data_IF_969313316512
#
_entry.id   IF_969313316512
#
_cell.length_a   1.000
_cell.length_b   1.000
_cell.length_c   1.000
_cell.angle_alpha   90.00
_cell.angle_beta   90.00
_cell.angle_gamma   90.00
#
_symmetry.space_group_name_H-M   'P 1'
#
loop_
_entity.id
_entity.type
_entity.pdbx_description
1 polymer ?
#
# COMPACT_ATOMS: atom_id res chain seq x y z
N UNK A 1 7.68 18.36 -3.28
CA UNK A 1 6.78 18.69 -2.53
C UNK A 1 6.55 17.61 -1.55
N UNK A 2 6.41 18.69 -0.09
CA UNK A 2 6.33 17.61 0.88
C UNK A 2 4.84 16.76 1.27
N UNK A 3 4.97 15.83 2.23
CA UNK A 3 3.37 14.48 2.20
C UNK A 3 2.10 16.14 2.79
N UNK A 4 1.33 16.24 2.38
CA UNK A 4 0.48 16.88 3.23
C UNK A 4 -0.06 16.20 4.79
N UNK A 5 -0.42 15.25 4.88
CA UNK A 5 -0.82 15.12 6.69
C UNK A 5 0.20 13.59 6.59
N UNK A 6 0.54 13.79 7.87
CA UNK A 6 1.89 13.20 8.56
C UNK A 6 1.47 11.60 8.76
N UNK A 7 2.35 10.71 8.79
CA UNK A 7 2.11 9.26 8.99
C UNK A 7 1.07 9.33 10.68
N UNK A 8 0.37 8.43 10.09
CA UNK A 8 -0.03 8.61 12.07
C UNK A 8 -0.98 7.06 12.30
N UNK A 9 -1.51 6.85 12.99
CA UNK A 9 -2.06 5.48 13.71
C UNK A 9 -2.99 4.64 12.64
N UNK A 10 -3.70 5.66 11.63
CA UNK A 10 -4.73 5.28 10.75
C UNK A 10 -4.02 4.95 9.34
N UNK A 11 -2.70 4.91 9.34
CA UNK A 11 -2.41 4.39 8.67
C UNK A 11 -1.85 3.04 8.41
N UNK A 12 -1.66 2.31 7.70
CA UNK A 12 -0.81 0.58 7.29
C UNK A 12 0.34 0.86 7.30
N UNK A 13 0.75 0.80 8.14
CA UNK A 13 2.04 0.45 8.20
C UNK A 13 3.05 -0.81 8.59
N UNK A 14 3.30 -1.44 7.55
CA UNK A 14 4.98 -2.32 8.31
C UNK A 14 6.37 -2.50 8.41
N UNK A 15 6.57 -2.45 9.36
CA UNK A 15 7.76 -2.08 10.09
C UNK A 15 7.48 -1.47 11.16
N UNK A 16 8.73 -0.64 11.73
CA UNK A 16 8.75 -0.24 12.97
C UNK A 16 8.18 1.39 13.00
N UNK A 17 7.15 1.66 13.82
CA UNK A 17 6.63 3.11 13.93
C UNK A 17 7.29 4.40 14.18
N UNK A 18 8.43 3.62 14.84
CA UNK A 18 9.41 4.45 15.40
C UNK A 18 10.58 4.22 14.62
N UNK A 19 10.65 4.36 13.18
CA UNK A 19 11.87 3.74 12.56
C UNK A 19 12.08 5.57 12.08
N UNK A 20 13.36 5.86 11.59
CA UNK A 20 13.98 6.74 11.39
C UNK A 20 13.78 7.26 10.04
N UNK A 21 13.37 5.89 8.95
CA UNK A 21 13.14 5.97 7.61
C UNK A 21 11.64 5.66 7.09
N UNK A 22 11.20 6.37 6.51
CA UNK A 22 9.58 6.44 5.64
C UNK A 22 9.69 6.79 4.69
N UNK A 23 8.54 5.40 4.38
CA UNK A 23 8.49 5.06 2.84
C UNK A 23 6.61 5.13 2.45
N UNK A 24 6.74 6.36 2.44
CA UNK A 24 4.79 6.37 1.87
C UNK A 24 4.60 6.51 0.51
N UNK A 25 3.54 5.25 0.44
CA UNK A 25 2.91 4.77 -1.18
C UNK A 25 1.92 5.35 -1.59
N UNK A 26 1.23 6.10 -2.48
CA UNK A 26 0.37 5.86 -3.12
C UNK A 26 -0.28 5.42 -3.85
N UNK A 27 -1.28 4.07 -3.72
CA UNK A 27 -1.42 3.29 -5.27
C UNK A 27 -2.85 2.90 -5.21
N UNK A 28 -2.75 2.41 -6.47
CA UNK A 28 -4.40 1.37 -6.82
C UNK A 28 -3.97 0.26 -7.45
N UNK A 29 -4.48 -1.17 -6.57
CA UNK A 29 -4.42 -2.35 -6.69
C UNK A 29 -4.74 -2.58 -8.29
N UNK A 30 -5.28 -1.78 -9.23
CA UNK A 30 -5.48 -2.18 -9.89
C UNK A 30 -4.51 -1.59 -11.48
N UNK A 31 -3.65 -0.89 -10.67
CA UNK A 31 -2.61 -0.18 -11.51
C UNK A 31 -1.41 -1.21 -12.38
N UNK A 32 -1.19 -1.12 -13.49
CA UNK A 32 -0.44 -2.13 -13.62
C UNK A 32 1.22 -1.58 -12.92
N UNK A 33 1.67 -0.49 -13.04
CA UNK A 33 2.37 0.23 -12.66
C UNK A 33 2.84 0.16 -11.04
N UNK A 34 1.76 0.18 -10.58
CA UNK A 34 1.56 -0.10 -8.69
C UNK A 34 1.79 -1.72 -8.73
N UNK A 35 1.45 -2.63 -9.82
CA UNK A 35 1.68 -4.14 -9.32
C UNK A 35 3.68 -4.40 -9.28
N UNK A 36 3.93 -3.63 -10.81
CA UNK A 36 5.44 -4.02 -10.87
C UNK A 36 6.17 -3.29 -9.65
N UNK A 37 6.02 -2.00 -9.26
CA UNK A 37 6.68 -1.27 -8.42
C UNK A 37 6.15 -2.83 -6.92
N UNK A 38 5.24 -2.89 -6.52
CA UNK A 38 4.93 -3.28 -5.46
C UNK A 38 5.92 -4.79 -5.60
N UNK A 39 6.03 -5.33 -6.54
CA UNK A 39 7.19 -6.38 -6.99
C UNK A 39 8.72 -6.07 -6.69
N UNK A 40 8.71 -5.30 -7.03
CA UNK A 40 10.10 -4.13 -6.78
C UNK A 40 10.47 -4.35 -5.50
N UNK A 41 9.45 -3.31 -4.74
CA UNK A 41 9.75 -3.26 -3.01
C UNK A 41 10.01 -4.24 -2.15
N UNK A 42 9.07 -5.39 -2.59
CA UNK A 42 9.36 -6.96 -2.24
C UNK A 42 10.62 -7.22 -1.96
N UNK A 43 10.99 -7.56 -3.22
CA UNK A 43 12.74 -7.88 -3.93
C UNK A 43 13.47 -6.73 -2.99
N UNK A 44 13.51 -5.50 -3.03
CA UNK A 44 14.18 -4.50 -2.22
C UNK A 44 14.00 -5.39 -0.78
N UNK A 45 13.07 -5.17 0.20
CA UNK A 45 13.16 -5.03 1.54
C UNK A 45 13.17 -6.69 1.67
N UNK A 46 13.35 -8.04 0.73
CA UNK A 46 13.60 -9.32 1.15
C UNK A 46 15.47 -9.33 0.74
N UNK A 47 15.98 -8.51 -0.05
CA UNK A 47 17.15 -8.36 0.17
C UNK A 47 18.19 -7.15 0.98
N UNK A 48 17.31 -6.45 1.55
CA UNK A 48 17.86 -5.53 2.49
C UNK A 48 17.44 -5.95 3.76
N UNK A 49 16.52 -6.85 4.17
CA UNK A 49 16.75 -7.70 5.65
C UNK A 49 17.81 -9.00 5.51
N UNK A 50 18.49 -9.03 4.61
CA UNK A 50 19.83 -9.90 4.25
C UNK A 50 21.17 -9.10 4.32
N UNK A 51 21.00 -7.97 3.75
CA UNK A 51 22.63 -7.67 3.37
C UNK A 51 22.70 -6.12 4.19
N UNK A 52 21.59 -5.53 4.67
CA UNK A 52 21.59 -4.66 5.86
C UNK A 52 20.40 -4.58 6.88
N UNK A 53 20.56 -5.61 7.43
CA UNK A 53 19.63 -5.81 8.45
C UNK A 53 19.09 -4.53 9.60
N UNK A 54 19.92 -3.87 9.92
CA UNK A 54 20.05 -2.39 10.49
C UNK A 54 19.38 -1.35 9.71
N UNK A 55 19.17 -1.25 8.65
CA UNK A 55 18.31 -0.62 8.07
C UNK A 55 17.46 -0.74 7.60
N UNK A 56 16.98 -1.88 7.39
CA UNK A 56 15.43 -2.92 7.32
C UNK A 56 15.12 -2.45 8.48
N UNK A 57 15.26 -2.64 9.46
CA UNK A 57 14.82 -2.55 10.88
C UNK A 57 14.31 -1.02 11.37
N UNK A 58 15.35 0.09 10.31
CA UNK A 58 15.16 1.50 10.42
C UNK A 58 14.26 1.93 9.34
N UNK A 59 13.53 0.93 8.43
CA UNK A 59 12.53 1.21 7.52
C UNK A 59 11.23 0.99 8.02
N UNK A 60 10.31 1.79 7.83
CA UNK A 60 8.93 2.22 7.75
C UNK A 60 8.19 2.42 6.87
N UNK A 61 7.76 1.19 6.02
CA UNK A 61 6.35 1.38 5.32
C UNK A 61 4.92 1.30 5.01
N UNK A 62 4.83 2.36 4.16
CA UNK A 62 3.44 3.09 4.56
C UNK A 62 2.51 2.86 3.25
N UNK A 63 1.01 2.51 3.34
CA UNK A 63 0.65 2.30 2.13
C UNK A 63 -1.24 3.46 2.18
N UNK A 64 -1.35 3.71 1.69
CA UNK A 64 -2.37 4.83 1.56
C UNK A 64 -3.13 4.81 -0.29
N UNK A 65 -4.40 4.17 0.10
CA UNK A 65 -4.64 4.11 -1.46
C UNK A 65 -5.49 4.89 -1.96
N UNK A 66 -5.09 5.04 -3.66
CA UNK A 66 -5.34 6.34 -4.33
C UNK A 66 -5.98 5.39 -5.37
N UNK A 67 -6.83 4.58 -5.18
CA UNK A 67 -8.07 4.38 -6.81
C UNK A 67 -8.62 5.05 -7.86
N UNK A 68 -7.99 5.27 -9.14
CA UNK A 68 -7.55 5.87 -10.44
C UNK A 68 -9.30 5.46 -10.80
N UNK A 69 -10.43 5.16 -10.02
CA UNK A 69 -11.23 4.85 -10.35
C UNK A 69 -11.99 4.94 -12.39
N UNK A 70 -11.90 6.16 -12.64
CA UNK A 70 -12.29 6.14 -14.17
C UNK A 70 -11.24 5.67 -14.90
N UNK A 71 -10.39 5.41 -14.60
CA UNK A 71 -9.30 4.56 -15.51
C UNK A 71 -9.46 2.78 -15.05
N UNK A 72 -9.50 2.91 -13.73
CA UNK A 72 -9.17 1.60 -13.01
C UNK A 72 -10.78 0.90 -12.05
N UNK A 73 -12.23 0.81 -13.12
CA UNK A 73 -12.82 0.82 -12.15
C UNK A 73 -13.05 -0.23 -11.02
N UNK A 74 -12.37 -1.39 -10.93
CA UNK A 74 -12.06 -2.39 -9.43
C UNK A 74 -11.37 -1.93 -8.87
N UNK A 75 -10.38 -0.62 -8.55
CA UNK A 75 -9.60 -0.18 -7.54
C UNK A 75 -10.21 -0.16 -6.65
N UNK A 76 -11.58 0.75 -6.14
CA UNK A 76 -12.24 0.90 -5.29
C UNK A 76 -12.73 -0.21 -4.46
N UNK A 77 -13.04 -1.33 -5.26
CA UNK A 77 -13.40 -2.43 -4.75
C UNK A 77 -12.33 -3.14 -4.02
N UNK A 78 -11.48 -3.04 -4.74
CA UNK A 78 -10.13 -3.66 -4.39
C UNK A 78 -9.66 -2.98 -2.66
N UNK A 79 -9.40 -1.75 -3.09
CA UNK A 79 -9.27 -1.01 -1.21
C UNK A 79 -10.03 -1.61 -0.34
N UNK A 80 -11.60 -1.44 -0.39
CA UNK A 80 -12.31 -1.80 0.21
C UNK A 80 -12.09 -3.31 0.65
N UNK A 81 -11.93 -4.30 0.14
CA UNK A 81 -11.85 -5.41 -0.05
C UNK A 81 -10.19 -5.82 1.43
N UNK A 82 -9.21 -4.90 0.71
CA UNK A 82 -8.25 -4.69 1.71
C UNK A 82 -8.20 -4.17 2.96
N UNK A 83 -8.99 -2.97 3.00
CA UNK A 83 -9.74 -2.49 4.22
C UNK A 83 -10.32 -3.84 5.36
N UNK A 84 -11.33 -4.60 4.73
CA UNK A 84 -11.93 -5.52 5.40
C UNK A 84 -11.57 -6.65 6.02
N UNK A 85 -10.23 -6.79 5.43
CA UNK A 85 -9.34 -8.09 5.79
C UNK A 85 -8.23 -7.19 6.38
N UNK A 86 -8.61 -5.87 6.77
CA UNK A 86 -7.67 -5.00 7.42
C UNK A 86 -8.27 -4.91 8.79
N UNK A 87 -9.52 -4.57 8.71
CA UNK A 87 -10.13 -4.66 10.00
C UNK A 87 -9.88 -6.15 10.90
N UNK A 88 -9.86 -7.51 9.90
CA UNK A 88 -9.48 -8.34 11.31
C UNK A 88 -7.90 -8.78 10.90
N UNK A 89 -6.94 -7.45 10.74
CA UNK A 89 -5.65 -7.97 11.14
C UNK A 89 -5.42 -8.57 9.86
N UNK A 90 -5.53 -8.41 8.74
CA UNK A 90 -4.86 -9.31 7.47
C UNK A 90 -4.67 -8.07 6.23
N UNK A 91 -4.48 -6.96 6.74
CA UNK A 91 -4.42 -6.28 5.41
C UNK A 91 -2.72 -6.71 4.70
N UNK A 92 -2.01 -6.73 5.48
CA UNK A 92 -0.98 -6.47 4.31
C UNK A 92 -0.98 -7.97 3.42
N UNK A 93 -1.53 -9.43 4.33
CA UNK A 93 -1.72 -10.44 3.81
C UNK A 93 -2.57 -10.06 2.44
N UNK A 94 -3.54 -9.28 2.30
CA UNK A 94 -4.77 -8.98 0.92
C UNK A 94 -3.93 -8.04 0.50
N UNK A 95 -2.97 -7.22 1.08
CA UNK A 95 -2.94 -6.32 0.10
C UNK A 95 -1.90 -6.80 -0.83
N UNK A 96 -0.68 -8.00 -0.65
CA UNK A 96 0.30 -8.47 -1.14
C UNK A 96 -0.29 -9.26 -2.36
N UNK A 97 -1.32 -10.36 -1.71
CA UNK A 97 -2.59 -11.25 -3.10
C UNK A 97 -2.82 -10.25 -3.84
N UNK A 98 -3.66 -9.05 -3.50
CA UNK A 98 -4.53 -8.08 -4.12
C UNK A 98 -3.44 -7.45 -5.78
N UNK A 99 -2.41 -7.35 -5.34
CA UNK A 99 -1.26 -7.32 -6.40
C UNK A 99 -0.57 -8.41 -7.10
N UNK A 100 -0.30 -9.52 -6.37
CA UNK A 100 -0.23 -10.24 -6.85
C UNK A 100 -1.19 -11.02 -8.04
N UNK A 101 -2.31 -11.38 -7.48
CA UNK A 101 -3.70 -11.87 -8.19
C UNK A 101 -4.49 -10.42 -9.07
N UNK A 102 -4.46 -10.03 -9.99
CA UNK A 102 -4.53 -8.47 -10.72
C UNK A 102 -6.44 -9.50 -11.09
N UNK A 103 -7.64 -8.32 -10.50
CA UNK A 103 -8.54 -8.64 -9.92
C UNK A 103 -9.28 -8.89 -11.43
N UNK A 104 -8.84 -9.27 -12.27
CA UNK A 104 -9.95 -9.69 -13.20
C UNK A 104 -10.66 -11.32 -13.38
N UNK A 105 -10.32 -11.78 -11.98
CA UNK A 105 -10.98 -12.90 -11.71
C UNK A 105 -11.90 -13.08 -10.46
N UNK A 106 -12.68 -12.05 -10.52
CA UNK A 106 -13.89 -12.29 -9.31
C UNK A 106 -13.93 -12.49 -8.48
N UNK A 107 -15.08 -12.41 -7.95
CA UNK A 107 -15.64 -12.03 -5.91
C UNK A 107 -14.70 -13.86 -5.77
N UNK A 108 -14.92 -14.55 -6.51
CA UNK A 108 -15.11 -16.37 -5.89
C UNK A 108 -13.51 -16.34 -5.43
N UNK A 109 -12.73 -16.14 -6.15
CA UNK A 109 -11.15 -16.02 -5.71
C UNK A 109 -10.71 -14.91 -4.63
N UNK A 110 -11.04 -14.27 -4.18
CA UNK A 110 -11.39 -13.30 -3.09
C UNK A 110 -11.02 -13.83 -1.55
N UNK A 111 -13.02 -14.29 -1.92
CA UNK A 111 -13.72 -14.96 -0.76
C UNK A 111 -12.90 -16.51 -0.80
N UNK A 112 -12.56 -17.08 -1.29
CA UNK A 112 -11.27 -18.25 -1.07
C UNK A 112 -10.42 -17.77 -0.52
N UNK A 113 -9.42 -16.48 -0.47
CA UNK A 113 -8.66 -16.54 0.22
C UNK A 113 -8.57 -15.64 1.19
N UNK A 114 -9.89 -15.15 1.37
CA UNK A 114 -10.25 -14.59 2.98
C UNK A 114 -11.01 -15.39 3.68
N UNK A 115 -11.59 -16.59 2.99
CA UNK A 115 -11.31 -17.76 4.07
C UNK A 115 -9.74 -18.35 4.44
N UNK A 116 -8.85 -19.07 3.61
CA UNK A 116 -7.62 -19.01 3.54
C UNK A 116 -6.84 -18.45 5.03
N UNK A 117 -7.22 -16.69 4.50
CA UNK A 117 -6.39 -15.96 5.81
C UNK A 117 -7.20 -16.03 7.18
N UNK A 118 -8.46 -16.84 6.84
CA UNK A 118 -9.21 -17.36 8.33
C UNK A 118 -9.71 -16.14 8.88
N UNK A 119 -10.49 -15.73 8.31
CA UNK A 119 -10.99 -14.23 8.31
C UNK A 119 -12.66 -14.77 8.50
N UNK A 120 -13.66 -14.35 8.62
CA UNK A 120 -15.06 -13.99 9.40
C UNK A 120 -15.41 -13.76 7.72
N UNK A 121 -15.69 -14.70 6.95
CA UNK A 121 -15.76 -14.48 4.93
C UNK A 121 -17.13 -13.66 5.55
N UNK A 122 -18.30 -14.06 6.17
CA UNK A 122 -19.71 -13.74 6.09
C UNK A 122 -19.29 -11.60 6.44
N UNK A 123 -18.94 -11.47 7.81
CA UNK A 123 -18.38 -10.28 8.36
C UNK A 123 -17.63 -9.16 6.93
N UNK A 124 -16.61 -10.14 6.12
CA UNK A 124 -15.99 -9.32 5.52
C UNK A 124 -16.79 -9.35 4.17
N UNK A 125 -17.77 -9.86 3.79
CA UNK A 125 -18.31 -10.04 2.81
C UNK A 125 -19.25 -8.88 3.05
N UNK A 126 -20.28 -8.65 4.02
CA UNK A 126 -21.01 -7.25 4.64
C UNK A 126 -20.08 -6.37 4.52
N UNK A 127 -19.09 -6.50 4.99
CA UNK A 127 -18.25 -4.99 5.33
C UNK A 127 -18.10 -4.21 3.79
N UNK A 128 -17.48 -5.24 2.75
CA UNK A 128 -17.70 -4.94 1.89
C UNK A 128 -18.65 -4.61 0.74
N UNK A 129 -19.81 -5.10 0.71
CA UNK A 129 -21.44 -5.34 0.45
C UNK A 129 -22.07 -3.73 0.80
N UNK A 130 -20.98 -3.31 2.09
CA UNK A 130 -21.84 -2.14 2.59
C UNK A 130 -21.18 -0.65 2.57
N UNK A 131 -19.77 -0.83 1.53
CA UNK A 131 -18.89 0.30 1.77
C UNK A 131 -18.24 1.00 3.27
N UNK A 132 -18.46 -0.03 4.24
CA UNK A 132 -17.76 -0.12 5.48
C UNK A 132 -16.34 1.42 5.72
N UNK A 133 -15.57 0.93 4.32
CA UNK A 133 -14.27 1.46 5.04
C UNK A 133 -14.25 2.74 3.62
N UNK A 134 -14.90 2.63 3.10
CA UNK A 134 -15.18 4.20 2.13
C UNK A 134 -14.46 5.25 2.06
N UNK A 135 -14.77 5.56 3.24
CA UNK A 135 -15.03 7.02 3.84
C UNK A 135 -13.32 7.15 4.34
N UNK A 136 -12.33 5.94 4.48
CA UNK A 136 -10.91 5.30 5.12
C UNK A 136 -10.17 6.07 3.53
N UNK A 137 -10.68 5.39 2.86
CA UNK A 137 -10.52 5.77 1.46
C UNK A 137 -10.12 6.90 0.45
N UNK A 138 -11.50 7.33 1.07
CA UNK A 138 -11.63 9.10 0.69
C UNK A 138 -10.59 9.60 1.35
N UNK A 139 -10.74 9.59 2.53
CA UNK A 139 -9.52 10.44 3.50
C UNK A 139 -8.28 10.17 2.90
N UNK A 140 -7.61 9.14 2.03
CA UNK A 140 -6.51 8.46 2.01
C UNK A 140 -6.33 9.66 0.41
N UNK A 141 -7.25 9.06 -0.14
CA UNK A 141 -7.99 10.22 -1.92
C UNK A 141 -6.96 11.40 -1.50
N UNK A 142 -7.75 12.15 -0.60
CA UNK A 142 -8.03 13.74 -0.46
C UNK A 142 -6.52 13.66 0.35
N UNK A 143 -5.54 13.19 1.09
CA UNK A 143 -4.97 13.29 1.52
C UNK A 143 -3.81 13.43 0.53
N UNK A 144 -3.96 12.59 -0.95
CA UNK A 144 -2.95 12.52 -2.00
C UNK A 144 -3.23 13.71 -2.63
N UNK A 145 -3.93 14.26 -2.82
CA UNK A 145 -4.50 15.63 -3.48
C UNK A 145 -3.68 16.09 -2.76
N UNK A 146 -4.05 16.94 -1.65
CA UNK A 146 -3.16 18.17 -1.00
C UNK A 146 -2.01 17.63 -1.14
N UNK A 147 -0.97 16.43 -1.11
CA UNK A 147 0.03 16.37 -1.49
C UNK A 147 0.42 16.14 -3.10
N UNK A 148 -0.22 16.60 -3.90
CA UNK A 148 -0.04 17.14 -5.32
C UNK A 148 0.23 15.15 -6.02
N UNK A 149 -0.25 14.35 -5.20
CA UNK A 149 -0.59 13.13 -6.23
C UNK A 149 -1.55 13.22 -7.21
N UNK A 150 -0.81 13.35 -8.57
CA UNK A 150 -2.24 12.96 -9.72
C UNK A 150 -1.72 11.86 -10.34
N UNK A 151 -1.40 10.88 -9.97
CA UNK A 151 -1.32 9.24 -10.21
C UNK A 151 -0.64 8.10 -9.39
N UNK A 152 -0.51 6.81 -10.03
CA UNK A 152 0.18 5.67 -8.90
C UNK A 152 0.73 5.35 -9.65
N UNK A 153 1.92 4.49 -8.94
CA UNK A 153 2.38 4.65 -8.03
C UNK A 153 3.15 6.06 -7.40
N UNK A 154 2.56 7.04 -6.63
CA UNK A 154 3.49 7.86 -5.83
C UNK A 154 4.22 8.02 -4.49
N UNK A 155 5.48 8.28 -4.89
CA UNK A 155 6.43 7.68 -3.06
C UNK A 155 6.67 8.80 -2.46
N UNK A 156 6.63 8.98 -1.21
CA UNK A 156 7.26 9.88 -0.52
C UNK A 156 8.32 9.39 0.34
N UNK A 157 9.54 9.99 0.45
CA UNK A 157 10.55 9.31 1.66
C UNK A 157 10.68 10.16 2.31
N UNK A 158 10.99 10.08 3.82
CA UNK A 158 10.89 11.27 4.83
C UNK A 158 9.82 12.27 4.44
N UNK A 159 8.34 12.03 4.33
CA UNK A 159 7.83 13.50 3.65
C UNK A 159 8.09 14.03 2.96
N UNK A 160 8.97 13.99 2.12
CA UNK A 160 9.05 14.20 0.55
C UNK A 160 8.97 13.64 -0.39
N UNK A 161 8.45 14.19 -1.48
CA UNK A 161 7.81 13.29 -2.80
C UNK A 161 9.64 12.74 -3.52
N UNK A 162 9.31 11.55 -3.82
CA UNK A 162 10.27 10.92 -4.64
C UNK A 162 9.80 10.54 -6.08
N UNK A 163 10.24 11.34 -7.25
CA UNK A 163 10.48 11.56 -8.29
C UNK A 163 11.53 10.65 -9.26
N UNK A 164 11.91 9.83 -8.53
CA UNK A 164 13.27 8.83 -9.11
C UNK A 164 12.54 7.74 -9.38
N UNK A 165 13.39 7.07 -10.18
CA UNK A 165 13.23 5.40 -10.37
C UNK A 165 12.65 4.93 -8.95
N UNK A 166 11.70 4.22 -9.62
CA UNK A 166 11.20 3.31 -8.35
C UNK A 166 11.51 1.89 -8.36
N UNK A 167 12.58 1.12 -8.94
CA UNK A 167 13.14 -0.06 -9.17
C UNK A 167 14.01 -0.18 -7.95
N UNK A 168 14.61 -1.13 -7.64
CA UNK A 168 14.81 -1.94 -6.19
C UNK A 168 16.51 -0.84 -6.19
N UNK A 169 16.76 -0.23 -6.96
CA UNK A 169 18.09 0.42 -7.31
C UNK A 169 18.23 1.10 -6.85
N UNK A 170 17.15 2.37 -7.23
CA UNK A 170 16.55 3.40 -7.59
C UNK A 170 16.41 4.05 -6.16
N UNK A 171 15.09 2.94 -5.34
CA UNK A 171 14.75 3.16 -4.29
C UNK A 171 15.76 3.17 -3.10
N UNK A 172 16.77 1.88 -3.63
CA UNK A 172 17.75 1.98 -2.42
C UNK A 172 18.83 3.29 -2.29
N UNK A 173 19.13 3.35 -3.50
CA UNK A 173 20.22 5.13 -3.90
C UNK A 173 19.04 6.06 -3.03
N UNK A 174 17.92 6.44 -2.99
CA UNK A 174 17.08 7.14 -2.18
C UNK A 174 17.09 6.96 -0.78
N UNK A 175 16.50 5.86 -0.43
CA UNK A 175 16.60 5.68 0.84
C UNK A 175 17.91 5.82 1.74
N UNK A 176 19.06 5.53 1.32
CA UNK A 176 20.81 5.70 1.38
C UNK A 176 21.20 6.50 1.66
N UNK A 177 20.61 7.47 0.73
CA UNK A 177 20.85 9.32 0.60
C UNK A 177 20.11 10.53 1.84
N UNK A 178 19.04 9.81 1.90
CA UNK A 178 18.39 10.07 2.95
C UNK A 178 18.32 9.53 4.38
N UNK A 179 19.06 8.47 4.41
CA UNK A 179 19.38 8.08 5.79
C UNK A 179 20.88 8.97 6.96
N UNK A 180 21.46 9.64 5.75
CA UNK A 180 22.99 9.92 6.36
C UNK A 180 22.21 11.83 6.68
#
# INVERSE_FOLDING_TARGET
>A
MPLAIPISDRDHIRGSKTATMTVVKYGDYQCPRCQQAHGEIQSFRDRLAVIEPKLHASLCFVFRHFPVVPLHPFAQYAAEVAEAAGAQGQFWAMHDYLFEHPLAQGNGALFAFANRLKLDVHRFEQEVAEHTYLSHIQKDVASGIQSDVNGTPTFFINGHRYDGDSSPQGLWHAIKYASR
#
